data_IF_297030361929
#
_entry.id   IF_297030361929
#
_cell.length_a   1.000
_cell.length_b   1.000
_cell.length_c   1.000
_cell.angle_alpha   90.00
_cell.angle_beta   90.00
_cell.angle_gamma   90.00
#
_symmetry.space_group_name_H-M   'P 1'
#
loop_
_entity.id
_entity.type
_entity.pdbx_description
1 polymer ?
#
# COMPACT_ATOMS: atom_id res chain seq x y z
N UNK A 1 -0.62 13.65 -7.43
CA UNK A 1 -2.20 13.36 -8.12
C UNK A 1 -2.86 14.11 -7.77
N UNK A 2 -4.04 14.04 -8.80
CA UNK A 2 -5.51 14.81 -8.57
C UNK A 2 -6.74 13.42 -8.47
N UNK A 3 -6.46 12.93 -7.27
CA UNK A 3 -7.53 11.72 -6.98
C UNK A 3 -9.12 12.54 -6.41
N UNK A 4 -10.28 12.05 -6.84
CA UNK A 4 -11.50 11.81 -6.77
C UNK A 4 -11.60 12.13 -5.21
N UNK A 5 -12.46 12.92 -4.97
CA UNK A 5 -12.80 13.28 -3.42
C UNK A 5 -13.37 11.54 -2.37
N UNK A 6 -13.64 10.60 -3.01
CA UNK A 6 -14.49 9.79 -2.54
C UNK A 6 -13.29 8.62 -2.12
N UNK A 7 -12.29 8.61 -2.95
CA UNK A 7 -10.35 8.35 -3.30
C UNK A 7 -10.01 8.96 -2.05
N UNK A 8 -10.03 10.28 -1.40
CA UNK A 8 -9.62 11.18 -0.39
C UNK A 8 -10.48 10.78 0.53
N UNK A 9 -11.10 10.63 1.11
CA UNK A 9 -12.04 10.14 2.03
C UNK A 9 -12.01 8.72 2.31
N UNK A 10 -11.85 7.44 1.48
CA UNK A 10 -11.69 6.58 1.42
C UNK A 10 -10.04 6.64 2.47
N UNK A 11 -8.91 7.45 1.25
CA UNK A 11 -7.70 7.34 2.20
C UNK A 11 -7.85 7.50 3.68
N UNK A 12 -8.36 8.50 4.10
CA UNK A 12 -8.68 9.30 5.58
C UNK A 12 -9.37 8.03 6.39
N UNK A 13 -10.47 6.99 5.89
CA UNK A 13 -10.52 6.07 6.56
C UNK A 13 -10.22 4.74 6.53
N UNK A 14 -8.95 4.91 5.99
CA UNK A 14 -8.42 3.39 5.35
C UNK A 14 -8.27 1.97 6.45
N UNK A 15 -7.79 2.53 7.48
CA UNK A 15 -7.75 1.69 8.39
C UNK A 15 -8.48 1.49 9.56
N UNK A 16 -9.82 2.65 9.79
CA UNK A 16 -10.59 2.52 10.86
C UNK A 16 -11.26 1.04 10.96
N UNK A 17 -11.87 0.33 9.86
CA UNK A 17 -12.39 -1.09 9.95
C UNK A 17 -11.29 -1.91 10.57
N UNK A 18 -10.03 -1.80 10.93
CA UNK A 18 -9.03 -2.29 11.81
C UNK A 18 -8.89 -2.24 12.85
N UNK A 19 -8.51 -0.73 13.10
CA UNK A 19 -7.92 0.04 13.90
C UNK A 19 -9.03 0.69 15.04
N UNK A 20 -10.26 0.21 14.43
CA UNK A 20 -11.71 0.92 15.43
C UNK A 20 -12.51 -0.29 15.54
N UNK A 21 -13.56 0.23 16.27
CA UNK A 21 -15.12 -0.38 16.09
C UNK A 21 -16.11 -0.41 15.27
N UNK A 22 -15.69 0.77 14.18
CA UNK A 22 -16.28 1.12 12.94
C UNK A 22 -16.47 -0.03 12.46
N UNK A 23 -17.66 0.03 11.60
CA UNK A 23 -18.09 -1.22 10.31
C UNK A 23 -18.21 -0.77 9.32
N UNK A 24 -18.71 -1.38 8.29
CA UNK A 24 -18.66 -1.27 6.66
C UNK A 24 -20.06 -0.69 6.40
N UNK A 25 -20.84 -1.23 7.26
CA UNK A 25 -22.24 -0.15 7.13
C UNK A 25 -22.17 1.58 7.96
N UNK A 26 -21.81 0.89 8.91
CA UNK A 26 -21.07 2.96 9.68
C UNK A 26 -20.74 3.64 8.56
N UNK A 27 -19.56 3.35 7.90
CA UNK A 27 -19.20 3.71 6.69
C UNK A 27 -19.89 4.36 5.48
N UNK A 28 -20.65 3.21 5.03
CA UNK A 28 -21.50 3.48 4.10
C UNK A 28 -23.04 4.51 4.01
N UNK A 29 -23.13 4.69 5.75
CA UNK A 29 -24.35 5.29 6.19
C UNK A 29 -23.66 6.46 6.28
N UNK A 30 -22.84 6.93 6.83
CA UNK A 30 -22.09 8.35 7.37
C UNK A 30 -21.46 8.77 6.01
N UNK A 31 -20.83 8.08 4.91
CA UNK A 31 -20.24 8.81 3.57
C UNK A 31 -21.26 7.97 2.67
N UNK A 32 -20.83 7.24 2.06
CA UNK A 32 -21.63 6.25 0.67
C UNK A 32 -21.22 4.97 0.75
N UNK A 33 -21.57 4.41 -0.11
CA UNK A 33 -21.85 2.42 -0.16
C UNK A 33 -20.37 2.91 -0.99
N UNK A 34 -19.63 3.56 -2.12
CA UNK A 34 -18.73 3.48 -2.69
C UNK A 34 -17.28 3.90 -1.75
N UNK A 35 -17.16 4.64 -0.96
CA UNK A 35 -16.45 4.78 0.17
C UNK A 35 -16.04 3.51 1.04
N UNK A 36 -17.21 2.99 1.64
CA UNK A 36 -17.37 1.78 2.05
C UNK A 36 -16.92 0.78 1.38
N UNK A 37 -16.67 0.99 0.41
CA UNK A 37 -16.37 -0.22 -0.82
C UNK A 37 -15.14 -0.11 -0.83
N UNK A 38 -14.72 0.77 -0.78
CA UNK A 38 -13.05 1.54 -0.94
C UNK A 38 -12.00 0.72 0.34
N UNK A 39 -12.98 1.36 1.41
CA UNK A 39 -11.94 0.84 2.97
C UNK A 39 -11.95 -0.54 2.89
N UNK A 40 -12.93 -1.10 2.68
CA UNK A 40 -13.21 -2.59 2.71
C UNK A 40 -12.18 -3.29 1.58
N UNK A 41 -11.60 -2.65 0.72
CA UNK A 41 -11.15 -3.22 -0.47
C UNK A 41 -9.78 -2.80 -0.36
N UNK A 42 -9.64 -2.07 0.49
CA UNK A 42 -7.99 -1.67 1.17
C UNK A 42 -7.86 -2.37 2.62
N UNK A 43 -8.45 -2.80 3.26
CA UNK A 43 -8.32 -3.45 4.26
C UNK A 43 -8.04 -5.04 4.10
N UNK A 44 -8.96 -5.52 3.02
CA UNK A 44 -8.75 -7.12 2.52
C UNK A 44 -7.34 -7.12 1.70
N UNK A 45 -6.60 -6.26 1.23
CA UNK A 45 -5.55 -6.09 0.83
C UNK A 45 -4.90 -5.91 1.62
N UNK A 46 -4.88 -5.42 3.01
CA UNK A 46 -4.11 -5.48 4.10
C UNK A 46 -3.80 -7.33 4.18
N UNK A 47 -4.91 -7.84 4.57
CA UNK A 47 -5.35 -9.15 5.22
C UNK A 47 -4.49 -10.43 4.34
N UNK A 48 -4.61 -10.13 3.27
CA UNK A 48 -4.30 -10.75 2.02
C UNK A 48 -2.01 -11.07 1.83
N UNK A 49 -1.47 -10.60 3.00
CA UNK A 49 -0.38 -10.59 3.38
C UNK A 49 0.53 -11.66 3.07
N UNK A 50 1.57 -10.90 1.81
CA UNK A 50 2.58 -11.53 1.31
C UNK A 50 3.18 -11.94 2.07
N UNK A 51 3.13 -12.38 2.94
CA UNK A 51 4.08 -13.27 4.05
C UNK A 51 4.65 -14.69 3.72
N UNK A 52 4.20 -15.46 2.97
CA UNK A 52 4.67 -16.27 2.76
C UNK A 52 5.86 -16.74 2.36
N UNK A 53 7.15 -16.72 1.85
CA UNK A 53 8.67 -16.60 1.64
C UNK A 53 8.43 -18.05 0.90
N UNK A 54 7.74 -18.55 0.78
CA UNK A 54 7.56 -20.01 -0.05
C UNK A 54 6.45 -20.26 -1.37
N UNK A 55 5.48 -19.20 -1.57
CA UNK A 55 4.92 -18.90 -2.63
C UNK A 55 5.17 -17.16 -3.57
N UNK A 56 6.58 -17.16 -3.10
CA UNK A 56 6.58 -16.32 -4.28
C UNK A 56 7.13 -16.59 -5.52
N UNK A 57 6.01 -16.98 -6.51
CA UNK A 57 6.12 -17.26 -8.03
C UNK A 57 6.01 -15.95 -8.64
N UNK A 58 6.27 -15.73 -9.41
CA UNK A 58 6.26 -14.40 -10.43
C UNK A 58 4.20 -14.53 -11.12
N UNK A 59 3.92 -16.18 -10.94
CA UNK A 59 2.89 -16.29 -11.16
C UNK A 59 1.01 -15.11 -10.32
N UNK A 60 1.76 -15.42 -9.29
CA UNK A 60 1.14 -15.30 -7.73
C UNK A 60 1.22 -13.55 -7.73
N UNK A 61 2.45 -12.76 -7.82
CA UNK A 61 2.65 -11.30 -8.50
C UNK A 61 1.62 -11.05 -9.64
N UNK A 62 1.35 -12.05 -10.58
CA UNK A 62 0.26 -11.65 -11.79
C UNK A 62 -1.20 -12.55 -11.32
N UNK A 63 -1.31 -13.17 -10.19
CA UNK A 63 -2.91 -13.46 -9.37
C UNK A 63 -3.28 -12.05 -8.56
N UNK A 64 -2.54 -12.01 -7.66
CA UNK A 64 -2.28 -10.34 -7.56
C UNK A 64 -2.82 -9.28 -8.52
N UNK A 65 -1.98 -9.09 -8.88
CA UNK A 65 -2.11 -8.12 -10.07
C UNK A 65 -3.20 -8.41 -10.79
N UNK A 66 -3.93 -9.70 -11.74
CA UNK A 66 -5.68 -10.01 -11.86
C UNK A 66 -6.30 -9.90 -11.21
N UNK A 67 -6.06 -10.54 -9.67
CA UNK A 67 -6.72 -9.71 -8.04
C UNK A 67 -6.66 -8.11 -8.04
N UNK A 68 -5.89 -7.32 -8.82
CA UNK A 68 -6.02 -5.81 -8.84
C UNK A 68 -7.84 -5.35 -8.58
N UNK A 69 -8.48 -5.66 -7.93
CA UNK A 69 -10.01 -5.13 -7.58
C UNK A 69 -10.28 -4.44 -8.48
N UNK A 70 -11.39 -4.41 -8.96
CA UNK A 70 -12.16 -3.86 -9.94
C UNK A 70 -12.27 -2.29 -10.10
N UNK A 71 -11.44 -1.82 -8.94
CA UNK A 71 -11.03 -0.14 -8.64
C UNK A 71 -9.31 -0.09 -8.30
N UNK A 72 -9.45 0.74 -9.15
CA UNK A 72 -7.40 0.83 -9.41
C UNK A 72 -7.13 2.12 -7.96
N UNK A 73 -8.38 2.46 -7.36
CA UNK A 73 -8.65 3.71 -6.12
C UNK A 73 -7.99 2.90 -5.10
N UNK A 74 -8.35 1.76 -4.92
CA UNK A 74 -7.95 0.46 -3.72
C UNK A 74 -6.40 0.86 -3.57
N UNK A 75 -5.22 0.23 -4.78
CA UNK A 75 -4.00 0.34 -4.87
C UNK A 75 -3.94 1.80 -4.76
N UNK A 76 -4.25 2.91 -5.45
CA UNK A 76 -3.23 4.36 -4.91
C UNK A 76 -3.65 4.95 -3.47
N UNK A 77 -4.45 4.37 -3.19
CA UNK A 77 -4.59 4.36 -1.47
C UNK A 77 -3.54 3.78 -0.43
N UNK A 78 -3.36 2.09 -0.76
CA UNK A 78 -2.67 1.51 -0.39
C UNK A 78 -0.66 2.31 -0.56
N UNK A 79 -0.91 2.74 -1.60
CA UNK A 79 0.43 3.34 -2.23
C UNK A 79 0.82 4.85 -1.54
N UNK A 80 -0.16 5.08 -1.47
CA UNK A 80 -0.03 6.73 -0.62
C UNK A 80 0.17 6.10 1.29
N UNK A 81 -0.61 5.27 1.09
CA UNK A 81 0.09 4.75 3.09
C UNK A 81 1.47 4.43 2.94
N UNK A 82 1.83 3.07 1.99
CA UNK A 82 3.30 2.63 2.44
C UNK A 82 4.48 4.09 1.87
N UNK A 83 3.83 5.16 0.97
CA UNK A 83 4.97 5.66 0.80
C UNK A 83 4.71 6.70 2.19
N UNK A 84 3.56 7.20 2.88
CA UNK A 84 4.17 7.57 3.82
C UNK A 84 4.97 6.95 4.82
N UNK A 85 4.37 5.79 5.14
CA UNK A 85 5.28 4.82 5.78
C UNK A 85 6.47 4.58 5.69
N UNK A 86 7.17 4.62 4.47
CA UNK A 86 8.37 4.63 3.98
C UNK A 86 9.26 5.81 4.17
N UNK A 87 8.56 7.01 4.08
CA UNK A 87 9.06 8.73 4.74
C UNK A 87 9.12 8.56 6.39
N UNK A 88 8.69 8.16 7.13
CA UNK A 88 8.58 8.15 8.56
C UNK A 88 9.24 6.80 8.88
N UNK A 89 9.89 5.82 8.29
CA UNK A 89 10.64 4.46 8.73
C UNK A 89 11.86 4.66 9.66
N UNK A 90 12.03 6.15 9.41
CA UNK A 90 13.43 6.42 10.54
C UNK A 90 13.49 5.84 11.86
N UNK A 91 11.98 5.84 12.52
CA UNK A 91 11.63 5.87 13.70
C UNK A 91 11.04 4.15 14.39
N UNK A 92 11.48 3.29 13.15
CA UNK A 92 11.49 1.56 13.54
C UNK A 92 12.41 1.30 13.73
N UNK A 93 12.69 -0.07 14.12
CA UNK A 93 14.06 -1.09 14.25
C UNK A 93 14.42 -0.70 13.02
N UNK A 94 16.11 -0.91 13.25
CA UNK A 94 16.43 -1.59 11.73
C UNK A 94 15.95 -3.19 11.27
N UNK A 95 15.64 -3.54 11.79
CA UNK A 95 14.95 -4.95 11.15
C UNK A 95 13.54 -4.63 10.82
N UNK A 96 12.64 -3.77 11.07
CA UNK A 96 11.61 -3.53 11.15
C UNK A 96 11.47 -2.35 9.52
N UNK A 97 12.90 -1.37 9.54
CA UNK A 97 13.63 -0.26 8.41
C UNK A 97 13.69 -1.35 6.95
N UNK A 98 14.34 -2.67 7.41
CA UNK A 98 14.99 -3.76 6.28
C UNK A 98 13.94 -4.42 5.57
N UNK A 99 13.33 -5.18 6.68
CA UNK A 99 11.59 -5.79 6.14
C UNK A 99 10.74 -4.88 5.63
N UNK A 100 10.67 -3.64 6.10
CA UNK A 100 9.78 -3.12 4.97
C UNK A 100 9.74 -2.40 4.02
N UNK A 101 11.14 -2.23 3.34
CA UNK A 101 12.09 -1.88 2.42
C UNK A 101 12.09 -3.18 1.26
N UNK A 102 12.26 -3.83 1.82
CA UNK A 102 12.31 -5.24 0.85
C UNK A 102 10.78 -5.51 0.41
N UNK A 103 10.26 -5.93 1.56
CA UNK A 103 8.21 -5.69 0.69
C UNK A 103 8.24 -4.44 -0.06
N UNK A 104 8.37 -3.37 0.33
CA UNK A 104 8.17 -2.35 -0.92
C UNK A 104 9.32 -2.43 -1.85
N UNK A 105 10.29 -2.91 -2.46
CA UNK A 105 10.83 -2.98 -3.21
C UNK A 105 10.51 -4.24 -3.95
N UNK A 106 9.89 -5.63 -3.41
CA UNK A 106 9.12 -6.79 -3.96
C UNK A 106 7.86 -6.56 -4.43
N UNK A 107 7.25 -5.84 -3.46
CA UNK A 107 5.36 -5.22 -4.32
C UNK A 107 5.09 -4.00 -4.32
N UNK A 108 5.29 -3.12 -3.60
CA UNK A 108 4.62 -2.13 -3.96
C UNK A 108 5.60 -1.37 -4.86
N UNK A 109 6.86 -1.24 -5.38
CA UNK A 109 7.38 -0.69 -6.60
C UNK A 109 6.73 -0.92 -7.69
N UNK A 110 6.37 -2.93 -7.82
CA UNK A 110 5.83 -3.12 -9.07
C UNK A 110 4.71 -2.52 -9.49
N UNK A 111 3.97 -2.95 -8.41
CA UNK A 111 2.11 -2.35 -8.37
C UNK A 111 2.32 -0.54 -8.80
N UNK A 112 3.09 0.43 -8.34
CA UNK A 112 3.42 1.95 -8.79
C UNK A 112 3.56 1.30 -10.02
N UNK A 113 4.68 0.64 -10.72
CA UNK A 113 4.99 0.54 -11.80
C UNK A 113 3.84 0.17 -12.53
N UNK A 114 2.83 -0.89 -12.64
CA UNK A 114 1.99 -1.27 -13.04
C UNK A 114 0.79 -0.34 -13.03
N UNK A 115 0.24 0.48 -12.31
CA UNK A 115 -0.48 1.73 -12.35
C UNK A 115 -0.11 3.02 -13.47
N UNK A 116 1.01 3.05 -13.86
CA UNK A 116 1.84 4.37 -14.16
C UNK A 116 1.90 5.36 -13.41
N UNK A 117 2.11 5.10 -11.97
CA UNK A 117 2.34 5.98 -10.94
C UNK A 117 4.15 6.21 -10.55
N UNK A 118 4.36 6.49 -11.86
CA UNK A 118 5.87 6.47 -11.74
C UNK A 118 6.96 7.87 -10.77
N UNK A 119 6.13 8.78 -10.35
CA UNK A 119 6.60 9.41 -9.44
C UNK A 119 6.74 8.73 -7.76
N UNK A 120 5.40 8.13 -7.91
CA UNK A 120 5.73 7.16 -6.42
C UNK A 120 6.42 6.13 -6.42
N UNK A 121 6.36 5.30 -7.51
CA UNK A 121 7.60 4.26 -7.73
C UNK A 121 9.12 4.60 -7.04
N UNK A 122 9.56 5.66 -8.08
CA UNK A 122 11.10 6.18 -8.16
C UNK A 122 10.92 6.50 -6.39
N UNK A 123 10.18 7.63 -5.93
CA UNK A 123 10.18 8.03 -4.13
C UNK A 123 10.41 6.43 -3.48
N UNK A 124 9.54 5.36 -4.01
CA UNK A 124 9.39 4.32 -2.97
C UNK A 124 10.83 3.59 -2.93
N UNK A 125 11.28 3.57 -4.39
CA UNK A 125 13.22 3.01 -4.32
C UNK A 125 13.96 3.72 -3.92
N UNK A 126 13.95 4.97 -4.02
CA UNK A 126 14.90 5.45 -3.38
C UNK A 126 15.04 5.19 -1.92
N UNK A 127 13.86 5.21 -1.25
CA UNK A 127 13.56 5.34 0.27
C UNK A 127 13.97 3.92 0.84
N UNK A 128 13.81 2.87 -0.12
CA UNK A 128 13.79 1.28 0.13
C UNK A 128 15.56 1.28 0.20
N UNK A 129 16.04 2.02 -0.95
CA UNK A 129 17.68 1.64 -1.27
C UNK A 129 18.38 2.35 0.21
N UNK A 130 17.93 3.52 0.90
CA UNK A 130 18.61 3.92 1.80
C UNK A 130 18.84 3.36 2.68
N UNK A 131 17.50 2.47 3.20
CA UNK A 131 17.92 1.09 4.26
C UNK A 131 18.36 -0.01 3.98
N UNK A 132 18.12 -0.40 2.94
CA UNK A 132 18.47 -1.86 2.15
C UNK A 132 20.22 -1.61 1.79
N UNK A 133 20.86 -0.57 1.24
CA UNK A 133 21.99 -0.39 0.30
C UNK A 133 23.03 0.95 1.25
N UNK A 134 22.49 1.19 2.45
CA UNK A 134 23.28 2.54 3.45
C UNK A 134 24.51 2.84 2.62
N UNK A 135 25.51 1.90 2.48
CA UNK A 135 27.02 1.98 1.88
C UNK A 135 26.77 2.70 0.18
N UNK A 136 25.97 2.25 -0.43
CA UNK A 136 26.15 2.46 -2.09
C UNK A 136 25.06 3.56 -2.42
N UNK A 137 24.13 4.14 -1.14
CA UNK A 137 23.43 5.38 -1.15
C UNK A 137 23.79 6.71 -0.73
N UNK A 138 24.47 6.39 0.34
CA UNK A 138 25.47 7.77 1.02
C UNK A 138 26.70 7.65 0.31
N UNK A 139 27.34 7.47 -1.24
CA UNK A 139 28.10 7.77 -2.16
C UNK A 139 27.80 8.37 -3.11
#
# INVERSE_FOLDING_TARGET
>A
MHADRDTVCAGLLHDTLEDTHVTKEDISHDFNPEIASLVDGVTKISKLNFSTKQEQNVANTRKIITGITSDVRIIIIKLADRLHNMRTLEYKTEFKQKENSLETMDIFVPLAYYIGAYRIKSELEDLSLRYLKPDIYMN
#
